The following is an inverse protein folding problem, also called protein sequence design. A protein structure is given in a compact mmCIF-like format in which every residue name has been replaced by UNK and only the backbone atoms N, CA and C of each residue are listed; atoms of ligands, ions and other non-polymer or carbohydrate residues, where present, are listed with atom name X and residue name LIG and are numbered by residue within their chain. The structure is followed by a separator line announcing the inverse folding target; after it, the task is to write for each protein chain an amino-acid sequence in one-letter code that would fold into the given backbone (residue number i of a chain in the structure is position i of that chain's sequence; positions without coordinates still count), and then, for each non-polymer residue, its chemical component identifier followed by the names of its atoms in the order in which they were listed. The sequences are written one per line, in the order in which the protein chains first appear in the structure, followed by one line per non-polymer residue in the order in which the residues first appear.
data_IF_305010090303
#
_entry.id   IF_305010090303
#
_cell.length_a   1.000
_cell.length_b   1.000
_cell.length_c   1.000
_cell.angle_alpha   90.00
_cell.angle_beta   90.00
_cell.angle_gamma   90.00
#
_symmetry.space_group_name_H-M   'P 1'
#
loop_
_entity.id
_entity.type
_entity.pdbx_description
1 polymer ?
#
# COMPACT_ATOMS: atom_id res chain seq x y z
N UNK A 1 -62.49 16.02 -10.93
CA UNK A 1 -61.09 15.48 -9.73
C UNK A 1 -60.24 14.20 -10.55
N UNK A 2 -60.47 13.73 -11.73
CA UNK A 2 -59.64 13.21 -12.76
C UNK A 2 -58.73 13.17 -13.20
N UNK A 3 -58.48 14.70 -13.50
CA UNK A 3 -57.32 15.69 -14.44
C UNK A 3 -56.27 16.03 -13.42
N UNK A 4 -56.22 16.24 -12.23
CA UNK A 4 -55.65 16.23 -10.40
C UNK A 4 -54.81 15.17 -10.58
N UNK A 5 -55.78 14.03 -10.63
CA UNK A 5 -54.49 12.72 -10.40
C UNK A 5 -53.92 12.47 -11.80
N UNK A 6 -54.12 12.40 -12.93
CA UNK A 6 -53.27 12.06 -13.97
C UNK A 6 -52.12 13.30 -13.89
N UNK A 7 -51.96 14.50 -13.34
CA UNK A 7 -50.78 15.22 -13.32
C UNK A 7 -50.04 15.14 -11.95
N UNK A 8 -50.29 14.54 -11.20
CA UNK A 8 -49.66 14.12 -10.03
C UNK A 8 -48.71 12.56 -10.44
N UNK A 9 -49.41 11.56 -11.11
CA UNK A 9 -49.04 10.71 -11.66
C UNK A 9 -47.72 11.09 -12.65
N UNK A 10 -47.60 12.02 -13.25
CA UNK A 10 -47.32 12.22 -14.78
C UNK A 10 -45.74 12.51 -13.47
N UNK A 11 -45.81 13.70 -12.43
CA UNK A 11 -44.84 14.17 -11.82
C UNK A 11 -43.96 13.25 -11.33
N UNK A 12 -44.60 12.04 -10.37
CA UNK A 12 -44.38 11.07 -9.63
C UNK A 12 -42.95 10.00 -10.82
N UNK A 13 -43.64 9.88 -12.07
CA UNK A 13 -42.69 9.43 -12.74
C UNK A 13 -41.50 9.98 -13.36
N UNK A 14 -41.64 11.14 -13.47
CA UNK A 14 -40.38 12.23 -14.06
C UNK A 14 -39.89 12.30 -12.74
N UNK A 15 -40.23 12.31 -11.74
CA UNK A 15 -39.39 12.47 -10.12
C UNK A 15 -38.67 11.16 -10.01
N UNK A 16 -39.18 9.81 -10.44
CA UNK A 16 -38.22 8.31 -10.05
C UNK A 16 -37.21 8.49 -11.47
N UNK A 17 -37.76 8.89 -12.66
CA UNK A 17 -36.71 8.89 -13.42
C UNK A 17 -35.61 9.83 -13.16
N UNK A 18 -35.70 11.10 -12.97
CA UNK A 18 -34.34 11.88 -12.56
C UNK A 18 -34.01 11.32 -11.27
N UNK A 19 -34.10 10.39 -10.22
CA UNK A 19 -33.55 9.99 -9.32
C UNK A 19 -32.62 8.54 -9.32
N UNK A 20 -32.85 8.12 -10.44
CA UNK A 20 -32.53 6.80 -11.13
C UNK A 20 -31.44 7.18 -12.00
N UNK A 21 -31.36 8.66 -12.79
CA UNK A 21 -30.39 8.89 -13.72
C UNK A 21 -29.45 9.31 -12.83
N UNK A 22 -29.63 10.22 -11.92
CA UNK A 22 -28.45 10.71 -10.50
C UNK A 22 -27.99 9.30 -9.97
N UNK A 23 -28.52 8.45 -9.56
CA UNK A 23 -27.82 7.28 -9.20
C UNK A 23 -27.29 6.68 -9.80
N UNK A 24 -27.74 6.27 -11.15
CA UNK A 24 -26.74 5.65 -12.09
C UNK A 24 -25.12 6.54 -12.34
N UNK A 25 -25.49 7.65 -12.75
CA UNK A 25 -24.71 8.65 -13.20
C UNK A 25 -23.23 8.51 -11.68
N UNK A 26 -23.61 8.55 -10.20
CA UNK A 26 -22.92 8.80 -9.30
C UNK A 26 -22.18 6.92 -9.64
N UNK A 27 -22.87 6.41 -9.65
CA UNK A 27 -21.63 4.42 -9.90
C UNK A 27 -21.05 4.67 -10.91
N UNK A 28 -21.26 5.35 -11.88
CA UNK A 28 -20.15 5.36 -13.09
C UNK A 28 -19.10 6.25 -13.01
N UNK A 29 -18.70 7.25 -12.53
CA UNK A 29 -17.75 8.32 -11.76
C UNK A 29 -17.40 7.54 -11.01
N UNK A 30 -17.56 6.73 -9.65
CA UNK A 30 -16.56 5.51 -8.67
C UNK A 30 -15.75 4.71 -9.29
N UNK A 31 -16.39 3.97 -10.64
CA UNK A 31 -15.31 3.27 -11.40
C UNK A 31 -14.34 3.90 -11.81
N UNK A 32 -13.98 4.97 -12.67
CA UNK A 32 -12.58 5.98 -12.61
C UNK A 32 -12.06 6.31 -11.47
N UNK A 33 -12.37 6.60 -10.21
CA UNK A 33 -11.82 7.19 -9.31
C UNK A 33 -10.62 5.94 -8.38
N UNK A 34 -11.11 5.00 -8.12
CA UNK A 34 -10.68 3.79 -7.82
C UNK A 34 -9.46 2.92 -8.60
N UNK A 35 -9.63 3.55 -9.68
CA UNK A 35 -8.30 2.85 -10.54
C UNK A 35 -7.23 3.60 -10.35
N UNK A 36 -6.94 4.76 -10.01
CA UNK A 36 -5.50 5.41 -9.76
C UNK A 36 -5.50 5.41 -8.32
N UNK A 37 -4.79 3.70 -8.02
CA UNK A 37 -3.86 3.63 -6.43
C UNK A 37 -2.45 3.36 -7.17
N UNK A 38 -2.05 5.00 -7.22
CA UNK A 38 -0.58 4.64 -8.07
C UNK A 38 0.36 3.89 -6.78
N UNK A 39 0.94 2.48 -7.49
CA UNK A 39 1.74 1.98 -6.54
C UNK A 39 2.93 2.60 -6.16
N UNK A 40 2.71 3.64 -4.98
CA UNK A 40 4.41 3.93 -4.73
C UNK A 40 5.08 3.11 -4.12
N UNK A 41 5.94 2.12 -4.83
CA UNK A 41 6.86 1.19 -3.75
C UNK A 41 7.63 1.97 -3.44
N UNK A 42 7.72 2.09 -1.98
CA UNK A 42 8.88 2.92 -1.00
C UNK A 42 10.27 1.95 -1.03
N UNK A 43 11.18 2.17 -1.14
CA UNK A 43 12.36 1.50 -0.33
C UNK A 43 12.60 1.99 1.13
N UNK A 44 12.53 1.00 1.85
CA UNK A 44 13.22 1.79 3.47
C UNK A 44 14.64 0.47 3.58
N UNK A 45 15.57 0.95 3.84
CA UNK A 45 17.01 0.79 4.22
C UNK A 45 17.13 0.65 5.80
N UNK A 46 17.24 -0.76 6.52
CA UNK A 46 17.48 -0.52 7.99
C UNK A 46 18.81 -0.70 8.16
N UNK A 47 19.34 -0.20 8.58
CA UNK A 47 20.88 -0.74 9.22
C UNK A 47 20.57 -1.48 10.69
N UNK A 48 21.55 -2.52 11.00
CA UNK A 48 21.72 -3.09 12.51
C UNK A 48 23.27 -2.85 12.38
N UNK A 49 23.86 -1.86 13.83
CA UNK A 49 25.09 -1.59 13.75
C UNK A 49 25.90 -3.15 14.73
N UNK A 50 26.96 -3.55 14.16
CA UNK A 50 27.47 -4.84 14.86
C UNK A 50 25.96 -5.78 14.53
N UNK A 51 25.28 -6.07 13.88
CA UNK A 51 24.89 -7.12 14.07
C UNK A 51 25.42 -8.25 12.97
N UNK A 52 26.15 -9.35 13.80
CA UNK A 52 26.63 -10.31 12.78
C UNK A 52 25.84 -11.58 12.25
N UNK A 53 26.19 -12.47 11.50
CA UNK A 53 25.47 -13.27 10.65
C UNK A 53 24.95 -14.08 11.16
N UNK A 54 25.58 -14.49 12.20
CA UNK A 54 25.09 -15.99 13.12
C UNK A 54 23.95 -15.02 14.12
N UNK A 55 23.97 -13.68 14.23
CA UNK A 55 23.03 -13.34 15.53
C UNK A 55 21.74 -13.50 15.60
N UNK A 56 21.12 -13.77 14.36
CA UNK A 56 19.78 -13.99 13.76
C UNK A 56 19.56 -15.77 14.45
N UNK A 57 20.20 -16.19 14.34
CA UNK A 57 20.29 -17.92 14.98
C UNK A 57 20.30 -17.95 16.46
N UNK A 58 20.65 -16.90 17.59
CA UNK A 58 20.25 -17.07 18.98
C UNK A 58 19.39 -17.12 19.65
N UNK A 59 17.99 -16.97 18.65
CA UNK A 59 16.68 -17.10 19.12
C UNK A 59 16.30 -15.92 19.69
N UNK A 60 17.10 -14.34 20.21
CA UNK A 60 16.55 -13.49 20.82
C UNK A 60 15.92 -12.34 20.16
N UNK A 61 16.03 -12.35 18.58
CA UNK A 61 15.35 -11.54 17.59
C UNK A 61 14.20 -12.32 16.48
N UNK A 62 12.94 -12.48 17.25
CA UNK A 62 11.92 -13.32 16.55
C UNK A 62 11.15 -12.57 15.42
N UNK A 63 11.22 -11.54 15.47
CA UNK A 63 10.82 -10.28 14.19
C UNK A 63 11.43 -10.93 12.75
N UNK A 64 12.92 -10.46 13.20
CA UNK A 64 14.30 -10.58 12.32
C UNK A 64 13.79 -11.75 11.85
N UNK A 65 13.86 -12.92 12.74
CA UNK A 65 14.03 -14.22 11.94
C UNK A 65 12.64 -14.29 11.50
N UNK A 66 11.64 -14.07 11.68
CA UNK A 66 10.37 -14.30 11.15
C UNK A 66 10.71 -13.14 9.47
N UNK A 67 11.00 -12.12 9.61
CA UNK A 67 11.01 -11.64 8.57
C UNK A 67 12.09 -12.39 7.31
N UNK A 68 13.25 -12.69 7.75
CA UNK A 68 14.09 -13.80 7.36
C UNK A 68 13.48 -14.91 6.28
N UNK A 69 12.49 -15.73 6.88
CA UNK A 69 12.07 -16.66 6.62
C UNK A 69 11.32 -16.34 5.69
N UNK A 70 10.57 -15.25 5.93
CA UNK A 70 8.94 -14.86 4.81
C UNK A 70 10.05 -14.13 3.48
N UNK A 71 11.41 -13.38 3.41
CA UNK A 71 11.70 -12.54 2.38
C UNK A 71 13.31 -13.54 2.02
N UNK A 72 14.32 -12.54 1.46
CA UNK A 72 15.48 -13.30 0.53
C UNK A 72 16.06 -13.23 1.82
N UNK A 73 16.95 -13.93 1.98
CA UNK A 73 18.18 -13.74 3.22
C UNK A 73 19.83 -14.05 2.23
N UNK A 74 20.73 -13.26 2.39
CA UNK A 74 22.71 -14.06 2.00
C UNK A 74 22.69 -14.50 3.70
N UNK A 75 24.09 -15.38 3.07
CA UNK A 75 24.19 -16.52 4.12
C UNK A 75 25.39 -15.32 4.91
N UNK A 76 25.97 -14.06 4.64
CA UNK A 76 26.66 -13.07 4.90
C UNK A 76 26.57 -11.70 4.04
N UNK A 77 26.91 -11.09 4.76
CA UNK A 77 27.54 -9.63 4.09
C UNK A 77 29.12 -9.50 4.18
N UNK A 78 29.89 -9.29 3.41
CA UNK A 78 31.49 -8.93 3.55
C UNK A 78 31.32 -7.71 3.49
N UNK A 79 32.48 -7.11 5.18
CA UNK A 79 32.47 -5.98 5.37
C UNK A 79 33.98 -5.33 4.62
N UNK A 80 33.50 -3.86 4.35
CA UNK A 80 34.77 -3.45 3.68
C UNK A 80 35.76 -3.28 5.12
N UNK A 81 37.31 -3.36 4.99
CA UNK A 81 38.50 -2.85 5.91
C UNK A 81 38.18 -1.21 5.66
N UNK A 82 38.82 -0.88 6.50
CA UNK A 82 38.62 -1.63 8.29
C UNK A 82 37.00 -1.51 8.28
N UNK A 83 36.89 -2.56 9.66
CA UNK A 83 35.51 -2.99 9.86
C UNK A 83 34.96 -1.99 10.53
N UNK A 84 34.68 -0.82 10.46
CA UNK A 84 34.32 0.03 10.93
C UNK A 84 32.73 0.85 10.70
N UNK A 85 32.32 1.37 12.07
CA UNK A 85 30.72 1.96 11.31
C UNK A 85 30.70 2.57 10.33
N UNK A 86 31.29 4.02 10.52
CA UNK A 86 31.76 4.88 9.56
C UNK A 86 31.49 4.51 8.00
N UNK A 87 32.26 4.02 7.77
CA UNK A 87 33.39 3.43 6.41
C UNK A 87 32.36 2.17 5.77
N UNK A 88 32.09 2.09 6.89
CA UNK A 88 31.17 0.59 6.33
C UNK A 88 29.16 0.78 5.89
N UNK A 89 29.07 1.95 6.42
CA UNK A 89 27.47 2.72 6.05
C UNK A 89 27.40 3.62 5.22
N UNK A 90 28.76 4.29 5.20
CA UNK A 90 28.83 5.26 4.09
C UNK A 90 29.24 4.67 2.76
N UNK A 91 30.05 3.46 2.65
CA UNK A 91 29.75 2.17 1.76
C UNK A 91 29.05 1.90 0.81
N UNK A 92 27.69 1.19 1.94
CA UNK A 92 26.28 0.67 1.84
C UNK A 92 25.57 1.44 0.70
N UNK A 93 25.61 3.09 1.26
CA UNK A 93 24.75 4.10 0.21
C UNK A 93 25.66 4.52 -0.79
N UNK A 94 26.66 4.77 -0.85
CA UNK A 94 27.37 4.99 -1.80
C UNK A 94 28.22 4.08 -3.42
N UNK A 95 28.60 3.15 -2.69
CA UNK A 95 29.44 2.06 -3.78
C UNK A 95 29.07 1.04 -3.20
#
# INVERSE_FOLDING_TARGET
MVLQRKKILLLSICAIGLILVITLSTVLSRKGYISKKKNDQSVLLISLDGFRFDYLQRGVSPNLLKFAKSGVQAEFLQSQFPTKTFPNHYTIVTV
#
